data_IF_313596670909
#
_entry.id   IF_313596670909
#
_cell.length_a   1.000
_cell.length_b   1.000
_cell.length_c   1.000
_cell.angle_alpha   90.00
_cell.angle_beta   90.00
_cell.angle_gamma   90.00
#
_symmetry.space_group_name_H-M   'P 1'
#
loop_
_entity.id
_entity.type
_entity.pdbx_description
1 polymer ?
#
# COMPACT_ATOMS: atom_id res chain seq x y z
N UNK A 1 -8.82 -43.09 -15.55
CA UNK A 1 -9.36 -44.12 -16.81
C UNK A 1 -9.20 -42.96 -18.26
N UNK A 2 -8.59 -43.55 -18.86
CA UNK A 2 -8.26 -43.16 -20.69
C UNK A 2 -8.02 -41.29 -20.59
N UNK A 3 -7.01 -41.33 -21.16
CA UNK A 3 -5.80 -42.01 -22.00
C UNK A 3 -6.39 -41.31 -23.58
N UNK A 4 -5.16 -40.72 -24.23
CA UNK A 4 -5.00 -40.78 -25.95
C UNK A 4 -5.98 -39.88 -26.78
N UNK A 5 -5.88 -39.08 -27.76
CA UNK A 5 -4.44 -39.03 -28.28
C UNK A 5 -4.31 -37.52 -29.32
N UNK A 6 -3.61 -37.03 -29.86
CA UNK A 6 -2.46 -36.66 -30.78
C UNK A 6 -3.35 -36.78 -32.49
N UNK A 7 -3.36 -36.26 -32.94
CA UNK A 7 -3.45 -36.10 -34.26
C UNK A 7 -3.68 -34.65 -34.86
N UNK A 8 -3.26 -34.15 -36.07
CA UNK A 8 -1.76 -34.27 -37.09
C UNK A 8 -1.54 -32.92 -37.98
N UNK A 9 -0.28 -33.15 -38.07
CA UNK A 9 0.14 -32.39 -38.80
C UNK A 9 -0.13 -32.42 -40.81
N UNK A 10 -0.47 -31.32 -41.28
CA UNK A 10 -0.84 -30.87 -42.59
C UNK A 10 0.01 -30.30 -43.44
N UNK A 11 1.29 -31.43 -44.12
CA UNK A 11 2.40 -30.93 -44.93
C UNK A 11 2.30 -29.68 -45.68
N UNK A 12 3.08 -28.86 -45.88
CA UNK A 12 3.48 -28.14 -47.46
C UNK A 12 3.63 -28.73 -48.52
N UNK A 13 3.13 -27.97 -50.05
CA UNK A 13 3.95 -28.46 -51.03
C UNK A 13 4.17 -27.13 -51.74
N UNK A 14 5.15 -27.45 -51.90
CA UNK A 14 5.44 -26.34 -53.13
C UNK A 14 5.64 -25.76 -54.81
N UNK A 15 5.32 -25.20 -55.62
CA UNK A 15 5.56 -25.29 -56.90
C UNK A 15 6.45 -23.94 -56.98
N UNK A 16 7.05 -23.98 -57.74
CA UNK A 16 7.78 -23.03 -57.78
C UNK A 16 7.57 -22.50 -60.16
N UNK A 17 7.24 -21.34 -59.95
CA UNK A 17 6.97 -20.76 -61.60
C UNK A 17 7.90 -19.62 -61.23
N UNK A 18 8.68 -19.05 -62.01
CA UNK A 18 9.53 -17.82 -62.49
C UNK A 18 9.15 -17.17 -63.44
N UNK A 19 8.64 -15.63 -63.68
CA UNK A 19 8.91 -14.90 -64.46
C UNK A 19 9.18 -13.53 -63.71
N UNK A 20 9.68 -12.85 -64.42
CA UNK A 20 10.45 -11.70 -63.58
C UNK A 20 9.24 -9.97 -63.79
N UNK A 21 9.98 -9.47 -62.88
CA UNK A 21 9.42 -7.94 -63.09
C UNK A 21 9.92 -7.17 -61.65
N UNK A 22 10.64 -6.27 -61.89
CA UNK A 22 11.74 -5.01 -61.34
C UNK A 22 10.65 -4.39 -60.56
N UNK A 23 9.73 -4.55 -59.10
CA UNK A 23 9.11 -3.32 -58.22
C UNK A 23 9.54 -3.05 -57.24
N UNK A 24 10.18 -2.60 -56.56
CA UNK A 24 10.50 -2.50 -55.15
C UNK A 24 9.38 -2.56 -54.50
N UNK A 25 9.23 -3.08 -53.20
CA UNK A 25 7.87 -3.55 -52.32
C UNK A 25 8.93 -3.56 -50.72
N UNK A 26 8.94 -2.50 -50.57
CA UNK A 26 9.80 -2.31 -49.06
C UNK A 26 8.98 -3.62 -47.74
N UNK A 27 9.32 -3.99 -47.15
CA UNK A 27 8.38 -4.94 -45.92
C UNK A 27 8.79 -4.23 -45.04
N UNK A 28 7.56 -3.30 -44.26
CA UNK A 28 7.33 -2.66 -43.29
C UNK A 28 7.54 -3.71 -42.27
N UNK A 29 8.34 -4.56 -41.40
CA UNK A 29 8.06 -5.03 -39.99
C UNK A 29 6.68 -4.67 -39.19
N UNK A 30 5.95 -4.68 -38.60
CA UNK A 30 4.98 -4.57 -37.73
C UNK A 30 5.77 -4.92 -36.67
N UNK A 31 6.31 -3.65 -35.85
CA UNK A 31 6.96 -3.54 -34.33
C UNK A 31 5.42 -3.99 -33.54
N UNK A 32 5.65 -5.22 -32.99
CA UNK A 32 3.91 -5.38 -32.12
C UNK A 32 4.40 -4.78 -30.64
N UNK A 33 3.60 -3.86 -30.75
CA UNK A 33 3.60 -2.82 -29.46
C UNK A 33 2.81 -3.47 -28.41
N UNK A 34 3.84 -3.99 -27.84
CA UNK A 34 2.96 -4.29 -26.20
C UNK A 34 1.91 -3.31 -25.30
N UNK A 35 1.05 -2.78 -25.45
CA UNK A 35 0.42 -2.46 -24.58
C UNK A 35 0.40 -2.17 -22.79
N UNK A 36 1.65 -1.71 -22.20
CA UNK A 36 1.23 -1.18 -21.05
C UNK A 36 -0.13 -1.09 -20.65
N UNK A 37 -0.86 -2.05 -20.31
CA UNK A 37 -1.92 -1.62 -18.96
C UNK A 37 -1.73 -0.34 -18.15
N UNK A 38 -2.12 0.59 -18.07
CA UNK A 38 -2.39 1.56 -17.47
C UNK A 38 -3.22 0.46 -15.89
N UNK A 39 -2.76 0.61 -14.46
CA UNK A 39 -3.30 0.09 -13.81
C UNK A 39 -4.51 1.48 -13.49
N UNK A 40 -5.62 1.21 -13.00
CA UNK A 40 -7.19 1.64 -13.09
C UNK A 40 -6.48 2.79 -11.89
N UNK A 41 -6.77 3.92 -12.00
CA UNK A 41 -7.41 5.17 -11.53
C UNK A 41 -8.26 4.80 -10.50
N UNK A 42 -7.37 4.25 -8.99
CA UNK A 42 -8.45 4.08 -7.86
C UNK A 42 -8.29 5.56 -7.14
N UNK A 43 -9.37 5.95 -6.35
CA UNK A 43 -9.33 7.13 -5.79
C UNK A 43 -8.23 6.87 -4.66
N UNK A 44 -8.38 8.31 -3.98
CA UNK A 44 -7.29 7.74 -3.16
C UNK A 44 -8.18 7.84 -1.86
N UNK A 45 -7.21 6.72 -1.03
CA UNK A 45 -7.61 6.81 0.31
C UNK A 45 -8.09 7.61 1.44
N UNK A 46 -9.31 7.98 1.98
CA UNK A 46 -9.84 8.74 2.77
C UNK A 46 -9.14 8.21 4.12
N UNK A 47 -8.39 9.30 4.73
CA UNK A 47 -7.72 8.93 6.12
C UNK A 47 -7.96 10.04 7.24
N UNK A 48 -8.93 10.27 8.45
CA UNK A 48 -8.97 11.28 9.29
C UNK A 48 -8.45 10.95 10.15
N UNK A 49 -7.07 12.19 10.52
CA UNK A 49 -6.13 12.09 11.42
C UNK A 49 -6.50 13.09 12.79
N UNK A 50 -6.67 12.52 13.86
CA UNK A 50 -7.04 13.13 15.26
C UNK A 50 -5.50 13.49 15.95
N UNK A 51 -4.60 14.81 16.28
CA UNK A 51 -3.52 15.02 17.02
C UNK A 51 -3.41 16.38 17.78
N UNK A 52 -2.84 16.67 18.47
CA UNK A 52 -2.54 17.49 19.21
C UNK A 52 -1.64 18.74 18.59
N UNK A 53 -2.60 20.19 18.95
CA UNK A 53 -2.28 20.88 17.99
C UNK A 53 -0.71 21.06 17.91
N UNK A 54 0.04 20.69 18.73
CA UNK A 54 1.19 21.46 19.43
C UNK A 54 2.33 20.32 18.73
N UNK A 55 1.91 19.19 18.17
CA UNK A 55 2.47 17.98 17.90
C UNK A 55 3.37 17.68 16.14
N UNK A 56 4.49 18.44 16.68
CA UNK A 56 4.75 18.15 15.34
C UNK A 56 5.39 17.33 14.44
N UNK A 57 6.02 16.32 15.00
CA UNK A 57 6.17 14.99 14.47
C UNK A 57 4.66 14.38 13.92
N UNK A 58 3.46 14.47 14.28
CA UNK A 58 2.30 14.58 14.42
C UNK A 58 1.94 15.01 12.33
N UNK A 59 2.01 16.14 12.25
CA UNK A 59 1.81 17.47 11.26
C UNK A 59 3.02 16.86 10.26
N UNK A 60 4.33 16.35 10.43
CA UNK A 60 5.40 15.73 9.28
C UNK A 60 4.82 14.04 9.01
N UNK A 61 4.01 13.48 10.06
CA UNK A 61 3.35 12.36 8.98
C UNK A 61 2.16 12.57 8.49
N UNK A 62 1.47 13.79 8.91
CA UNK A 62 0.52 14.20 7.87
C UNK A 62 0.95 14.14 6.66
N UNK A 63 2.08 15.15 6.20
CA UNK A 63 2.72 15.73 5.04
C UNK A 63 3.09 14.30 4.35
N UNK A 64 3.30 13.38 5.28
CA UNK A 64 4.06 12.21 4.44
C UNK A 64 2.81 11.39 4.14
N UNK A 65 1.73 10.74 4.55
CA UNK A 65 0.76 10.57 4.00
C UNK A 65 0.01 11.41 2.83
N UNK A 66 0.28 12.43 2.74
CA UNK A 66 -0.50 13.14 1.87
C UNK A 66 0.74 12.66 0.18
N UNK A 67 2.03 12.76 0.58
CA UNK A 67 3.09 12.85 -0.62
C UNK A 67 2.75 11.09 -0.47
N UNK A 68 2.07 10.53 -0.42
CA UNK A 68 1.77 8.95 -0.38
C UNK A 68 0.89 8.72 -1.27
N UNK A 69 0.13 10.10 -1.23
CA UNK A 69 -1.35 10.03 -2.41
C UNK A 69 -1.86 9.67 -1.37
N UNK A 70 -2.51 9.78 -0.15
CA UNK A 70 -3.88 9.35 1.02
C UNK A 70 -4.44 10.96 0.77
N UNK A 71 -5.50 11.23 0.96
CA UNK A 71 -6.62 12.01 1.07
C UNK A 71 -6.67 12.39 2.54
N UNK A 72 -6.43 13.32 3.41
CA UNK A 72 -5.92 13.59 4.55
C UNK A 72 -7.00 14.39 5.20
N UNK A 73 -7.49 14.26 6.21
CA UNK A 73 -8.67 15.35 6.65
C UNK A 73 -7.85 15.73 8.76
N UNK A 74 -6.81 16.49 8.82
CA UNK A 74 -6.73 17.03 10.22
C UNK A 74 -7.23 17.65 11.20
N UNK A 75 -7.64 16.91 11.84
CA UNK A 75 -8.92 16.81 12.94
C UNK A 75 -7.80 17.23 14.39
N UNK A 76 -7.83 18.55 14.75
CA UNK A 76 -7.60 18.79 16.24
C UNK A 76 -7.91 18.39 17.29
N UNK A 77 -7.64 18.14 17.81
CA UNK A 77 -8.28 17.17 19.34
C UNK A 77 -7.17 17.87 20.61
N UNK A 78 -7.78 18.16 21.35
CA UNK A 78 -6.49 18.09 23.04
C UNK A 78 -6.82 17.05 23.71
N UNK A 79 -7.73 16.51 24.16
CA UNK A 79 -7.92 15.25 25.15
C UNK A 79 -8.00 13.96 24.07
N UNK A 80 -5.90 13.69 23.53
CA UNK A 80 -6.29 12.73 23.36
C UNK A 80 -6.18 11.53 23.84
N UNK A 81 -6.10 11.41 25.18
CA UNK A 81 -6.03 10.44 26.12
C UNK A 81 -7.65 9.62 26.22
N UNK A 82 -8.84 10.31 26.22
CA UNK A 82 -10.19 9.89 25.97
C UNK A 82 -10.09 9.21 24.90
N UNK A 83 -9.79 9.77 23.60
CA UNK A 83 -10.44 9.70 22.28
C UNK A 83 -9.42 8.61 22.08
N UNK A 84 -8.33 8.32 22.44
CA UNK A 84 -7.37 7.03 22.50
C UNK A 84 -8.29 5.96 23.15
N UNK A 85 -8.37 5.83 24.81
CA UNK A 85 -9.67 4.96 24.80
C UNK A 85 -11.04 4.68 24.42
N UNK A 86 -11.52 5.86 23.77
CA UNK A 86 -13.15 5.49 22.82
C UNK A 86 -12.78 4.73 21.73
N UNK A 87 -10.99 4.47 21.08
CA UNK A 87 -10.99 3.91 19.57
C UNK A 87 -10.39 2.72 20.04
N UNK A 88 -10.50 2.07 21.48
CA UNK A 88 -10.46 0.94 22.31
C UNK A 88 -8.84 0.33 21.97
N UNK A 89 -8.09 1.37 22.07
CA UNK A 89 -6.62 1.36 21.81
C UNK A 89 -5.78 0.87 23.23
N UNK A 90 -5.21 -0.47 23.13
CA UNK A 90 -4.39 -0.69 24.38
C UNK A 90 -3.33 0.03 24.83
N UNK A 91 -2.94 0.59 26.03
CA UNK A 91 -2.01 1.07 26.68
C UNK A 91 -0.83 0.90 25.90
N UNK A 92 -0.54 0.13 26.00
CA UNK A 92 1.14 -0.51 25.60
C UNK A 92 0.85 -0.01 24.20
N UNK A 93 -0.25 0.15 23.88
CA UNK A 93 0.43 0.62 21.91
C UNK A 93 -0.13 1.82 21.84
N UNK A 94 -0.19 2.64 22.91
CA UNK A 94 -0.08 4.04 22.81
C UNK A 94 1.12 4.94 22.05
N UNK A 95 0.62 6.07 21.41
CA UNK A 95 1.69 6.94 20.52
C UNK A 95 0.69 8.78 20.60
N UNK A 96 1.35 9.28 19.61
CA UNK A 96 1.21 10.34 19.47
C UNK A 96 0.25 10.82 18.96
N UNK A 97 -0.45 10.27 18.24
CA UNK A 97 -1.73 10.74 17.37
C UNK A 97 -2.43 9.26 16.78
N UNK A 98 -3.19 9.47 16.47
CA UNK A 98 -4.63 8.52 16.19
C UNK A 98 -5.33 9.12 14.86
N UNK A 99 -5.59 7.72 14.05
CA UNK A 99 -6.09 7.74 12.88
C UNK A 99 -7.21 7.03 12.46
N UNK A 100 -8.33 6.90 11.50
CA UNK A 100 -9.57 6.45 11.44
C UNK A 100 -9.26 6.42 9.59
N UNK A 101 -9.45 5.21 8.86
CA UNK A 101 -9.60 4.71 7.77
C UNK A 101 -10.62 3.65 7.43
N UNK A 102 -11.27 3.62 6.59
CA UNK A 102 -12.29 2.47 6.09
C UNK A 102 -12.69 1.23 7.41
N UNK A 103 -12.88 2.27 8.65
CA UNK A 103 -13.33 1.43 9.34
C UNK A 103 -12.30 0.75 10.72
N UNK A 104 -11.00 1.09 10.48
CA UNK A 104 -9.91 0.65 11.36
C UNK A 104 -8.94 2.01 11.89
N UNK A 105 -8.59 1.74 13.01
CA UNK A 105 -8.21 2.56 13.98
C UNK A 105 -6.56 2.27 12.96
N UNK A 106 -5.92 3.65 12.93
CA UNK A 106 -4.33 3.64 13.11
C UNK A 106 -3.64 4.68 14.03
N UNK A 107 -3.17 3.83 14.72
CA UNK A 107 -2.14 4.78 16.35
C UNK A 107 -0.57 4.48 15.84
N UNK A 108 -0.37 5.91 16.09
CA UNK A 108 1.16 6.22 15.74
C UNK A 108 1.79 6.58 14.40
N UNK A 109 2.89 6.48 14.63
CA UNK A 109 3.79 6.39 13.23
C UNK A 109 4.14 5.47 12.23
N UNK A 110 2.61 4.97 11.58
CA UNK A 110 2.35 3.83 10.73
C UNK A 110 3.07 4.33 9.24
N UNK A 111 3.56 3.84 8.46
CA UNK A 111 3.54 3.35 7.17
C UNK A 111 2.39 3.59 6.41
N UNK A 112 2.18 4.15 5.15
CA UNK A 112 1.19 4.45 3.99
C UNK A 112 0.95 3.08 3.35
N UNK A 113 2.14 2.27 3.23
CA UNK A 113 2.26 1.24 2.84
C UNK A 113 1.48 0.01 3.79
N UNK A 114 1.73 0.02 5.06
CA UNK A 114 1.01 -0.81 5.91
C UNK A 114 -0.58 -0.71 6.14
N UNK A 115 -1.38 0.46 6.10
CA UNK A 115 -2.30 1.23 6.14
C UNK A 115 -2.86 0.59 4.74
N UNK A 116 -2.52 1.00 3.37
CA UNK A 116 -2.51 0.46 2.10
C UNK A 116 -3.02 -1.07 2.61
N UNK A 117 -2.28 -1.84 2.86
CA UNK A 117 -2.45 -3.64 3.25
C UNK A 117 -3.36 -3.71 3.78
N UNK A 118 -3.18 -2.80 5.14
CA UNK A 118 -4.47 -3.32 6.27
C UNK A 118 -5.68 -3.24 5.52
N UNK A 119 -6.28 -1.98 4.58
CA UNK A 119 -6.99 -1.64 3.94
C UNK A 119 -7.68 -2.86 2.53
N UNK A 120 -6.68 -3.26 1.89
CA UNK A 120 -6.59 -4.22 0.75
C UNK A 120 -6.85 -5.33 1.57
N UNK A 121 -6.49 -6.07 2.53
CA UNK A 121 -6.35 -7.73 3.20
C UNK A 121 -7.71 -7.64 3.97
N UNK A 122 -8.37 -6.52 4.30
CA UNK A 122 -9.16 -6.29 5.48
C UNK A 122 -9.31 -7.34 6.48
N UNK A 123 -8.46 -7.89 7.29
CA UNK A 123 -8.10 -8.52 8.54
C UNK A 123 -9.27 -8.34 9.68
N UNK A 124 -9.47 -9.31 10.23
CA UNK A 124 -10.60 -9.00 11.40
C UNK A 124 -9.59 -8.79 12.92
N UNK A 125 -9.74 -7.07 12.93
CA UNK A 125 -8.67 -6.38 13.94
C UNK A 125 -9.34 -5.09 14.25
N UNK A 126 -9.28 -4.14 15.01
CA UNK A 126 -9.59 -3.27 15.48
C UNK A 126 -8.82 -2.10 14.44
N UNK A 127 -7.19 -2.17 14.48
CA UNK A 127 -6.61 -1.72 14.05
C UNK A 127 -5.02 -2.35 14.14
N UNK A 128 -4.42 -1.04 13.79
CA UNK A 128 -2.51 -1.29 13.64
C UNK A 128 -1.99 0.37 14.06
N UNK A 129 -1.15 -0.35 14.93
CA UNK A 129 -0.02 0.76 15.99
C UNK A 129 1.22 0.55 15.15
N UNK A 130 1.81 1.99 15.54
CA UNK A 130 3.49 1.71 15.99
C UNK A 130 3.58 2.50 17.06
N UNK A 131 3.46 1.71 18.05
CA UNK A 131 3.98 2.39 19.34
C UNK A 131 4.89 3.09 20.46
N UNK A 132 4.70 3.87 20.39
CA UNK A 132 5.48 4.99 21.42
C UNK A 132 6.10 6.14 20.00
N UNK A 133 7.07 6.03 19.91
CA UNK A 133 7.82 7.33 18.76
C UNK A 133 9.37 6.91 18.09
N UNK A 134 9.53 6.00 17.55
CA UNK A 134 10.49 5.83 17.42
C UNK A 134 11.48 6.47 16.06
N UNK A 135 12.43 6.79 16.31
CA UNK A 135 13.17 7.64 15.43
C UNK A 135 13.19 6.97 14.13
N UNK A 136 13.36 7.24 12.74
CA UNK A 136 12.68 7.21 11.34
C UNK A 136 11.69 6.18 10.77
N UNK A 137 10.98 6.47 12.07
CA UNK A 137 9.44 6.23 11.34
C UNK A 137 8.81 7.13 11.13
N UNK A 138 8.17 7.54 9.78
CA UNK A 138 7.54 8.57 8.64
C UNK A 138 7.24 9.39 9.70
N UNK A 139 7.16 11.03 9.52
CA UNK A 139 7.35 12.27 10.69
C UNK A 139 8.55 12.22 11.29
N UNK A 140 8.68 10.65 12.02
CA UNK A 140 10.11 10.65 13.07
C UNK A 140 11.57 11.03 13.01
N UNK A 141 11.62 11.42 11.52
CA UNK A 141 13.12 11.15 10.96
C UNK A 141 14.01 12.19 11.55
N UNK A 142 15.16 11.78 12.03
CA UNK A 142 16.44 12.31 12.20
C UNK A 142 17.90 12.76 11.88
N UNK A 143 17.94 13.10 11.06
CA UNK A 143 19.65 12.79 10.54
C UNK A 143 19.61 11.55 9.60
N UNK A 144 20.70 10.41 10.51
CA UNK A 144 20.81 9.33 10.32
C UNK A 144 20.70 8.34 10.75
N UNK A 145 19.82 8.40 11.83
CA UNK A 145 19.14 7.73 12.62
C UNK A 145 18.18 7.27 12.63
N UNK A 146 18.15 5.68 12.62
CA UNK A 146 17.09 5.12 12.24
C UNK A 146 16.91 3.72 13.60
N UNK A 147 15.55 3.50 14.22
CA UNK A 147 15.59 2.73 15.71
C UNK A 147 14.82 1.62 15.13
N UNK A 148 14.98 0.60 15.35
CA UNK A 148 14.16 -0.66 14.78
C UNK A 148 12.61 -0.50 15.21
N UNK A 149 11.47 -0.76 14.23
CA UNK A 149 10.40 -0.61 14.87
C UNK A 149 9.77 -1.59 14.47
N UNK A 150 8.23 -2.00 15.02
CA UNK A 150 7.26 -2.89 14.28
C UNK A 150 6.09 -2.15 14.34
N UNK A 151 5.57 -2.23 13.19
CA UNK A 151 3.38 -2.20 13.54
C UNK A 151 3.42 -3.69 13.83
N UNK A 152 2.23 -3.00 14.61
CA UNK A 152 1.85 -4.67 15.17
C UNK A 152 -0.15 -4.23 15.03
N UNK A 153 -0.58 -5.44 14.69
CA UNK A 153 -1.96 -5.23 14.62
C UNK A 153 -2.54 -5.59 15.99
N UNK A 154 -3.71 -5.12 16.27
CA UNK A 154 -4.74 -5.27 17.54
C UNK A 154 -5.94 -5.46 17.07
N UNK A 155 -6.75 -6.24 18.36
CA UNK A 155 -8.07 -6.56 18.29
C UNK A 155 -9.13 -6.28 19.62
N UNK A 156 -10.05 -6.53 19.84
CA UNK A 156 -10.89 -5.70 20.46
C UNK A 156 -10.77 -6.45 22.02
N UNK A 157 -10.25 -7.45 21.56
CA UNK A 157 -9.84 -8.19 22.70
C UNK A 157 -8.14 -7.50 23.55
N UNK A 158 -7.67 -6.57 22.78
CA UNK A 158 -6.00 -6.35 23.00
C UNK A 158 -5.23 -6.80 22.85
N UNK A 159 -5.38 -8.44 22.37
CA UNK A 159 -4.42 -9.23 21.19
C UNK A 159 -3.44 -8.71 20.87
N UNK A 160 -2.50 -8.62 20.40
CA UNK A 160 -1.81 -8.41 19.22
C UNK A 160 -0.85 -8.72 18.64
N UNK A 161 -0.48 -8.79 17.16
CA UNK A 161 0.67 -9.94 16.36
C UNK A 161 1.27 -8.93 15.80
N UNK A 162 2.49 -9.23 15.25
CA UNK A 162 3.40 -8.36 14.49
C UNK A 162 2.74 -8.26 12.67
N UNK A 163 2.15 -6.86 12.71
CA UNK A 163 2.15 -6.72 11.08
C UNK A 163 3.09 -6.66 10.33
N UNK A 164 4.23 -5.86 10.25
CA UNK A 164 5.56 -5.93 10.05
C UNK A 164 6.20 -5.37 10.95
N UNK A 165 7.67 -5.47 10.12
CA UNK A 165 8.82 -5.21 11.02
C UNK A 165 9.99 -4.53 10.49
N UNK A 166 10.43 -3.30 10.85
CA UNK A 166 11.25 -2.41 10.22
C UNK A 166 12.60 -2.45 11.05
N UNK A 167 13.57 -2.13 10.50
CA UNK A 167 15.21 -2.40 10.68
C UNK A 167 15.58 -1.39 10.26
#
# INVERSE_FOLDING_TARGET
MKRRLFNQIGLCSIAAGVVGGSALTGRISAAKANSLASAPDQPPLDITVYRDPTCGCCHQWIEYLETQGLQVTDQLHEDMATLKQQYGIPADLTSCHTAKVEGYVIEGHVPADDIRRLVAERPEVVGIAVPGMPVGSPGMESGNRRDAFSVVSFNQAGQTAIFNHYT
#
